data_IF_094279381299
#
_entry.id   IF_094279381299
#
_cell.length_a   1.000
_cell.length_b   1.000
_cell.length_c   1.000
_cell.angle_alpha   90.00
_cell.angle_beta   90.00
_cell.angle_gamma   90.00
#
_symmetry.space_group_name_H-M   'P 1'
#
loop_
_entity.id
_entity.type
_entity.pdbx_description
1 polymer ?
#
# COMPACT_ATOMS: atom_id res chain seq x y z
N UNK A 1 16.90 -18.63 -5.58
CA UNK A 1 16.03 -17.88 -5.13
C UNK A 1 17.00 -17.59 -3.68
N UNK A 2 17.28 -16.78 -3.59
CA UNK A 2 18.02 -16.13 -2.10
C UNK A 2 17.05 -16.10 -0.96
N UNK A 3 17.26 -17.42 0.07
CA UNK A 3 16.60 -16.97 1.22
C UNK A 3 17.28 -16.04 1.63
N UNK A 4 16.77 -14.97 1.90
CA UNK A 4 17.17 -13.96 2.79
C UNK A 4 16.38 -14.50 4.34
N UNK A 5 17.50 -15.23 4.73
CA UNK A 5 17.64 -15.40 6.09
C UNK A 5 17.02 -14.27 7.10
N UNK A 6 15.85 -13.79 7.43
CA UNK A 6 15.04 -12.40 8.21
C UNK A 6 16.07 -13.03 9.60
N UNK A 7 17.28 -11.79 9.80
CA UNK A 7 18.00 -12.01 10.77
C UNK A 7 17.26 -10.73 11.86
N UNK A 8 16.38 -10.45 11.54
CA UNK A 8 15.15 -9.36 12.21
C UNK A 8 13.84 -10.21 12.79
N UNK A 9 13.15 -9.63 13.90
CA UNK A 9 12.00 -10.14 14.69
C UNK A 9 10.90 -10.21 13.32
N UNK A 10 10.04 -10.82 13.02
CA UNK A 10 9.00 -11.03 12.54
C UNK A 10 8.07 -9.81 12.55
N UNK A 11 7.82 -8.88 11.66
CA UNK A 11 7.02 -7.85 11.65
C UNK A 11 5.35 -8.11 11.84
N UNK A 12 5.20 -7.95 13.10
CA UNK A 12 3.73 -8.66 13.65
C UNK A 12 2.65 -7.52 13.12
N UNK A 13 2.95 -6.19 12.98
CA UNK A 13 2.31 -5.26 12.24
C UNK A 13 1.55 -6.57 10.83
N UNK A 14 2.35 -6.70 9.72
CA UNK A 14 2.31 -6.84 8.45
C UNK A 14 2.05 -8.46 8.55
N UNK A 15 2.36 -9.14 9.42
CA UNK A 15 2.35 -10.44 9.57
C UNK A 15 3.25 -11.11 8.83
N UNK A 16 4.56 -10.60 9.30
CA UNK A 16 5.83 -10.85 8.03
C UNK A 16 5.70 -10.75 6.74
N UNK A 17 4.93 -10.20 6.14
CA UNK A 17 4.15 -10.27 4.20
C UNK A 17 5.01 -9.33 3.91
N UNK A 18 5.46 -8.19 4.72
CA UNK A 18 5.99 -7.13 4.47
C UNK A 18 5.08 -6.00 3.42
N UNK A 19 3.63 -6.48 3.50
CA UNK A 19 2.38 -5.15 2.59
C UNK A 19 1.66 -5.28 3.38
N UNK A 20 0.54 -4.46 2.64
CA UNK A 20 -0.69 -4.20 3.02
C UNK A 20 -1.64 -4.25 1.79
N UNK A 21 -2.43 -4.65 1.96
CA UNK A 21 -3.94 -3.96 0.65
C UNK A 21 -3.61 -2.54 1.05
N UNK A 22 -3.67 -2.07 0.22
CA UNK A 22 -3.61 -0.43 0.04
C UNK A 22 -4.98 -0.02 1.06
N UNK A 23 -4.67 0.68 1.81
CA UNK A 23 -5.57 1.09 2.65
C UNK A 23 -6.51 2.38 2.15
N UNK A 24 -5.96 3.35 1.03
CA UNK A 24 -6.30 4.98 0.37
C UNK A 24 -7.79 4.11 -0.44
N UNK A 25 -7.36 3.40 -1.06
CA UNK A 25 -8.03 2.99 -2.35
C UNK A 25 -8.78 1.61 -2.45
N UNK A 26 -8.56 0.91 -0.84
CA UNK A 26 -9.05 -0.40 -0.74
C UNK A 26 -8.61 -1.69 -1.65
N UNK A 27 -7.54 -1.07 -2.23
CA UNK A 27 -7.39 -2.72 -3.14
C UNK A 27 -7.97 -2.67 -4.79
N UNK A 28 -8.43 -1.14 -4.56
CA UNK A 28 -9.26 -1.02 -5.99
C UNK A 28 -8.45 -0.51 -7.47
N UNK A 29 -6.92 -0.01 -6.71
CA UNK A 29 -5.89 0.80 -7.47
C UNK A 29 -6.00 2.33 -7.73
N UNK A 30 -7.53 2.45 -7.95
CA UNK A 30 -8.01 3.70 -8.18
C UNK A 30 -8.54 4.25 -6.85
N UNK A 31 -8.65 5.65 -7.00
CA UNK A 31 -9.74 6.51 -5.90
C UNK A 31 -10.52 7.67 -7.10
N UNK A 32 -11.68 8.09 -6.35
CA UNK A 32 -12.33 9.49 -6.85
C UNK A 32 -12.14 10.41 -6.19
N UNK A 33 -11.22 11.54 -7.05
CA UNK A 33 -10.95 12.19 -6.76
C UNK A 33 -11.18 13.88 -7.66
N UNK A 34 -11.28 14.68 -6.93
CA UNK A 34 -11.44 16.25 -7.85
C UNK A 34 -10.97 17.21 -7.25
N UNK A 35 -10.17 18.08 -7.40
CA UNK A 35 -9.61 19.31 -6.92
C UNK A 35 -10.37 20.21 -7.10
N UNK A 36 -11.70 20.01 -7.20
CA UNK A 36 -12.62 20.88 -7.07
C UNK A 36 -13.34 20.59 -6.04
N UNK A 37 -14.10 22.04 -5.21
CA UNK A 37 -14.79 21.78 -3.81
C UNK A 37 -15.93 21.12 -4.34
N UNK A 38 -16.72 22.05 -5.56
CA UNK A 38 -18.01 21.23 -5.99
C UNK A 38 -17.63 20.75 -7.60
N UNK A 39 -17.63 19.38 -7.49
CA UNK A 39 -16.68 18.97 -8.87
C UNK A 39 -18.15 18.30 -9.66
N UNK A 40 -18.40 18.77 -11.22
CA UNK A 40 -19.01 18.43 -12.01
C UNK A 40 -18.92 17.15 -12.70
N UNK A 41 -17.85 16.72 -12.46
CA UNK A 41 -17.24 15.39 -12.82
C UNK A 41 -16.24 14.71 -11.70
N UNK A 42 -16.03 13.59 -11.57
CA UNK A 42 -14.98 12.99 -11.13
C UNK A 42 -14.69 11.84 -11.28
N UNK A 43 -13.17 11.84 -12.31
CA UNK A 43 -12.88 11.05 -12.46
C UNK A 43 -12.01 10.70 -11.82
N UNK A 44 -12.35 8.96 -12.18
CA UNK A 44 -11.00 7.74 -11.58
C UNK A 44 -10.08 7.73 -11.73
N UNK A 45 -8.98 8.49 -10.37
CA UNK A 45 -7.39 8.39 -10.73
C UNK A 45 -6.31 7.20 -9.77
N UNK A 46 -5.72 7.21 -10.86
CA UNK A 46 -5.15 6.46 -10.20
C UNK A 46 -4.52 6.26 -8.50
N UNK A 47 -4.53 5.72 -7.73
CA UNK A 47 -4.28 5.35 -6.33
C UNK A 47 -2.61 6.51 -5.98
N UNK A 48 -2.55 7.20 -5.26
CA UNK A 48 -1.06 7.47 -5.33
C UNK A 48 -0.18 7.50 -4.04
N UNK A 49 -1.29 6.50 -3.53
CA UNK A 49 -0.42 5.37 -2.12
C UNK A 49 0.18 4.23 -2.35
N UNK A 50 -0.30 3.92 -3.34
CA UNK A 50 -0.11 2.16 -4.06
C UNK A 50 0.45 1.95 -6.10
N UNK A 51 0.19 3.42 -6.20
CA UNK A 51 0.69 3.85 -8.10
C UNK A 51 0.17 2.56 -8.85
N UNK A 52 -1.37 2.50 -8.06
CA UNK A 52 -2.48 1.67 -9.11
C UNK A 52 -1.88 -0.34 -8.85
N UNK A 53 -0.67 -0.13 -7.71
CA UNK A 53 -0.64 -2.24 -7.53
C UNK A 53 -1.43 -2.67 -6.34
N UNK A 54 -2.53 -1.42 -6.23
CA UNK A 54 -3.66 -2.59 -5.18
C UNK A 54 -2.72 -2.50 -3.48
N UNK A 55 -1.95 -2.62 -3.53
CA UNK A 55 -0.89 -3.24 -2.68
C UNK A 55 -0.12 -1.80 -1.51
N UNK A 56 0.09 -1.62 -0.40
CA UNK A 56 0.92 -0.18 0.04
C UNK A 56 1.94 -1.01 1.39
N UNK A 57 3.36 -1.14 0.96
CA UNK A 57 4.19 -1.36 1.69
C UNK A 57 4.03 -1.12 3.29
N UNK A 58 4.31 -2.05 4.39
CA UNK A 58 4.17 -1.78 5.23
C UNK A 58 5.67 -1.06 6.03
N UNK A 59 5.57 -0.10 6.42
CA UNK A 59 5.82 0.87 7.03
C UNK A 59 6.56 1.19 8.32
N UNK A 60 6.37 -0.38 8.97
CA UNK A 60 7.07 -0.80 10.08
C UNK A 60 8.40 -1.62 9.51
N UNK A 61 8.12 -2.08 8.73
CA UNK A 61 9.21 -2.65 8.45
C UNK A 61 9.95 -2.82 6.85
N UNK A 62 9.35 -1.51 6.33
CA UNK A 62 10.09 -1.04 4.94
C UNK A 62 9.50 -1.83 3.97
N UNK A 63 8.98 -3.19 4.05
CA UNK A 63 9.15 -3.66 3.13
C UNK A 63 8.98 -5.32 3.17
N UNK A 64 10.39 -5.43 4.20
CA UNK A 64 11.17 -7.22 4.55
C UNK A 64 10.11 -7.90 5.06
N UNK A 65 8.91 -7.69 5.82
CA UNK A 65 8.50 -8.28 6.60
C UNK A 65 9.12 -8.67 8.11
N UNK A 66 10.30 -8.15 8.40
CA UNK A 66 11.45 -8.25 9.78
C UNK A 66 11.56 -6.92 10.01
N UNK A 67 11.84 -6.90 11.48
CA UNK A 67 12.46 -5.68 11.86
C UNK A 67 13.60 -5.42 12.45
#
# INVERSE_FOLDING_TARGET
>A
SVLQTKYGKSCRNCKAIGYYKCKLCEGNGTIKWSPLYDPIFINPCVCPTCDGFKVQRCLNCLGYGSV
#
